data_IF_246674505714
#
_entry.id   IF_246674505714
#
_cell.length_a   1.000
_cell.length_b   1.000
_cell.length_c   1.000
_cell.angle_alpha   90.00
_cell.angle_beta   90.00
_cell.angle_gamma   90.00
#
_symmetry.space_group_name_H-M   'P 1'
#
loop_
_entity.id
_entity.type
_entity.pdbx_description
1 polymer ?
#
# COMPACT_ATOMS: atom_id res chain seq x y z
N UNK A 1 15.57 -14.89 -3.15
CA UNK A 1 15.12 -14.19 -4.79
C UNK A 1 14.22 -13.42 -4.11
N UNK A 2 14.12 -12.33 -5.31
CA UNK A 2 13.17 -11.11 -5.15
C UNK A 2 11.92 -11.54 -5.69
N UNK A 3 10.90 -11.43 -4.75
CA UNK A 3 9.26 -11.38 -4.96
C UNK A 3 9.29 -10.75 -6.43
N UNK A 4 8.35 -10.78 -7.48
CA UNK A 4 8.01 -10.05 -8.46
C UNK A 4 6.43 -9.23 -8.23
N UNK A 5 5.90 -9.99 -7.28
CA UNK A 5 4.76 -8.92 -7.13
C UNK A 5 4.66 -8.68 -5.45
N UNK A 6 3.83 -7.83 -5.09
CA UNK A 6 3.13 -7.79 -3.61
C UNK A 6 1.98 -8.34 -3.39
N UNK A 7 1.69 -8.47 -2.18
CA UNK A 7 0.60 -8.92 -1.31
C UNK A 7 -0.01 -7.35 -0.66
N UNK A 8 -1.07 -7.28 -0.93
CA UNK A 8 -1.79 -5.73 -0.66
C UNK A 8 -2.92 -6.19 0.01
N UNK A 9 -2.77 -5.42 1.29
CA UNK A 9 -4.35 -5.36 1.85
C UNK A 9 -4.63 -3.78 2.62
N UNK A 10 -5.58 -3.27 2.17
CA UNK A 10 -5.81 -1.99 2.80
C UNK A 10 -7.16 -2.17 3.08
N UNK A 11 -7.04 -2.08 4.95
CA UNK A 11 -8.01 -2.39 5.24
C UNK A 11 -8.97 -1.00 5.56
N UNK A 12 -9.74 -0.54 5.99
CA UNK A 12 -10.44 0.59 6.43
C UNK A 12 -10.89 0.10 8.32
N UNK A 13 -11.71 1.21 8.59
CA UNK A 13 -12.14 0.95 10.05
C UNK A 13 -13.15 -0.26 9.99
N UNK A 14 -13.90 -0.03 9.22
CA UNK A 14 -14.93 -1.32 8.85
C UNK A 14 -15.45 -2.05 7.97
N UNK A 15 -13.86 -2.46 7.14
CA UNK A 15 -14.65 -3.23 5.98
C UNK A 15 -13.09 -3.01 5.20
N UNK A 16 -12.51 -4.43 4.30
CA UNK A 16 -11.75 -4.25 3.94
C UNK A 16 -11.83 -3.08 2.52
N UNK A 17 -10.92 -2.60 2.20
CA UNK A 17 -10.94 -1.50 1.36
C UNK A 17 -10.15 -2.04 -0.43
N UNK A 18 -9.60 -3.14 -0.32
CA UNK A 18 -8.82 -4.09 -1.19
C UNK A 18 -8.23 -5.13 -0.67
N UNK A 19 -7.72 -6.19 -1.23
CA UNK A 19 -6.90 -7.50 -0.77
C UNK A 19 -6.83 -7.77 -2.24
N UNK A 20 -5.55 -8.24 -1.84
CA UNK A 20 -4.83 -8.65 -3.87
C UNK A 20 -4.00 -8.36 -4.06
N UNK A 21 -3.30 -8.33 -5.27
CA UNK A 21 -1.79 -8.50 -5.46
C UNK A 21 -1.67 -7.29 -6.36
N UNK A 22 -0.54 -6.76 -6.52
CA UNK A 22 -0.05 -5.22 -6.75
C UNK A 22 1.30 -5.61 -7.12
N UNK A 23 1.71 -4.87 -8.57
CA UNK A 23 3.04 -4.55 -8.78
C UNK A 23 3.83 -3.31 -8.69
N UNK A 24 3.17 -2.44 -8.20
CA UNK A 24 3.58 -1.06 -7.57
C UNK A 24 2.36 -0.39 -6.88
N UNK A 25 2.94 0.11 -6.06
CA UNK A 25 2.01 0.98 -4.88
C UNK A 25 2.74 1.76 -4.60
N UNK A 26 1.42 3.04 -4.85
CA UNK A 26 2.25 4.95 -3.99
C UNK A 26 1.16 4.91 -3.12
N UNK A 27 2.01 5.04 -1.97
CA UNK A 27 1.59 5.87 -0.63
C UNK A 27 1.18 7.04 -0.25
N UNK A 28 0.51 7.46 0.39
CA UNK A 28 0.61 9.22 1.30
C UNK A 28 1.18 9.08 2.47
N UNK A 29 2.19 9.01 2.35
CA UNK A 29 2.95 8.88 4.17
C UNK A 29 3.51 10.22 4.51
N UNK A 30 3.91 9.66 6.15
CA UNK A 30 3.99 11.19 6.55
C UNK A 30 5.35 12.49 6.13
N UNK A 31 5.53 11.36 5.50
CA UNK A 31 7.32 11.71 4.33
C UNK A 31 7.00 12.16 2.97
N UNK A 32 5.96 11.99 2.86
CA UNK A 32 5.20 12.07 1.46
C UNK A 32 4.94 11.24 0.79
N UNK A 33 4.92 11.11 -0.74
CA UNK A 33 4.75 9.86 -1.28
C UNK A 33 5.42 8.92 -1.25
N UNK A 34 5.21 7.73 -1.16
CA UNK A 34 6.01 6.58 -1.50
C UNK A 34 6.09 5.73 -1.95
N UNK A 35 6.92 5.22 -3.15
CA UNK A 35 6.51 3.99 -4.16
C UNK A 35 6.97 3.04 -3.46
N UNK A 36 5.92 1.52 -3.72
CA UNK A 36 6.56 0.02 -3.14
C UNK A 36 6.56 -0.67 -4.63
N UNK A 37 7.46 -1.23 -4.59
CA UNK A 37 8.08 -2.16 -5.53
C UNK A 37 8.68 -3.06 -4.43
N UNK A 38 7.85 -4.63 -5.38
CA UNK A 38 8.77 -5.79 -4.34
C UNK A 38 10.08 -5.87 -4.17
N UNK A 39 10.19 -6.53 -3.46
CA UNK A 39 11.59 -6.59 -2.42
C UNK A 39 11.65 -5.37 -1.58
N UNK A 40 10.96 -4.26 -1.33
CA UNK A 40 11.14 -3.03 -0.54
C UNK A 40 11.85 -3.32 0.83
N UNK A 41 12.65 -2.78 1.09
CA UNK A 41 13.06 -3.02 2.70
C UNK A 41 11.84 -2.20 3.86
N UNK A 42 11.91 -3.80 4.51
CA UNK A 42 10.95 -3.08 5.87
C UNK A 42 11.11 -1.74 6.26
N UNK A 43 9.72 -1.43 6.25
CA UNK A 43 9.37 0.06 6.70
C UNK A 43 8.15 -0.08 7.36
N UNK A 44 7.94 0.71 8.64
CA UNK A 44 6.91 1.51 9.38
C UNK A 44 6.58 2.60 8.65
N UNK A 45 5.62 3.54 8.79
CA UNK A 45 4.81 4.70 8.17
C UNK A 45 3.65 4.89 8.58
N UNK A 46 3.81 6.15 8.98
CA UNK A 46 2.43 7.01 9.37
C UNK A 46 1.89 6.88 7.75
N UNK A 47 0.18 6.70 7.61
CA UNK A 47 -0.32 7.04 6.69
C UNK A 47 -1.31 8.47 6.63
N UNK A 48 -1.21 9.48 5.35
CA UNK A 48 -1.96 10.70 5.96
C UNK A 48 -3.15 10.56 5.03
N UNK A 49 -4.28 11.18 5.05
CA UNK A 49 -5.59 11.00 4.03
C UNK A 49 -4.90 11.27 2.99
N UNK A 50 -5.73 10.61 1.97
CA UNK A 50 -5.06 10.98 0.60
C UNK A 50 -5.51 9.48 -0.33
N UNK A 51 -4.86 9.43 -1.71
CA UNK A 51 -5.25 7.90 -2.72
C UNK A 51 -3.89 7.54 -2.60
N UNK A 52 -4.06 5.77 -2.45
CA UNK A 52 -3.62 4.94 -2.64
C UNK A 52 -3.68 4.70 -4.02
N UNK A 53 -2.51 4.95 -5.13
CA UNK A 53 -2.53 3.68 -6.05
C UNK A 53 -1.91 2.82 -6.27
N UNK A 54 -2.79 2.03 -6.65
CA UNK A 54 -2.43 0.19 -6.79
C UNK A 54 -1.76 0.08 -8.38
N UNK A 55 -1.03 -0.29 -9.06
CA UNK A 55 -0.86 -1.02 -10.38
C UNK A 55 -0.73 -2.09 -10.17
N UNK A 56 -1.12 -3.11 -11.53
CA UNK A 56 -1.21 -4.39 -11.61
C UNK A 56 -1.97 -4.62 -12.80
N UNK A 57 -1.27 -5.27 -13.40
CA UNK A 57 -1.24 -5.63 -14.87
C UNK A 57 -1.53 -4.63 -15.98
N UNK A 58 -1.28 -3.80 -16.00
CA UNK A 58 -1.38 -2.39 -16.72
C UNK A 58 -2.12 -1.84 -16.27
N UNK A 59 -3.27 -2.09 -15.19
CA UNK A 59 -4.38 -1.09 -14.75
C UNK A 59 -4.24 -0.62 -13.28
N UNK A 60 -4.51 0.67 -13.35
CA UNK A 60 -4.80 1.18 -12.34
C UNK A 60 -6.00 1.50 -11.07
N UNK A 61 -5.63 1.12 -9.92
CA UNK A 61 -6.97 1.55 -9.25
C UNK A 61 -6.26 2.57 -8.43
N UNK A 62 -7.46 3.38 -7.95
CA UNK A 62 -6.86 4.33 -6.37
C UNK A 62 -8.25 4.49 -5.37
N UNK A 63 -7.62 4.00 -4.53
CA UNK A 63 -8.28 4.32 -3.25
C UNK A 63 -8.10 5.29 -2.44
N UNK A 64 -9.15 6.44 -1.88
CA UNK A 64 -9.58 7.00 -0.81
C UNK A 64 -9.55 6.72 0.70
N UNK A 65 -8.47 7.08 1.00
CA UNK A 65 -7.86 6.59 2.77
C UNK A 65 -7.45 7.87 3.94
N UNK A 66 -8.51 7.60 5.40
CA UNK A 66 -7.60 8.78 5.67
C UNK A 66 -6.49 7.94 6.59
N UNK A 67 -6.26 9.11 7.92
CA UNK A 67 -4.99 8.30 8.78
C UNK A 67 -4.97 7.23 8.78
N UNK A 68 -3.68 6.48 9.11
CA UNK A 68 -3.73 5.47 9.64
C UNK A 68 -1.80 4.66 9.84
N UNK A 69 -1.36 3.52 9.13
CA UNK A 69 -0.50 2.69 9.82
C UNK A 69 -0.39 2.03 8.29
N UNK A 70 1.08 2.29 8.27
CA UNK A 70 1.60 1.21 6.72
C UNK A 70 2.75 0.51 7.05
N UNK A 71 2.55 -0.77 7.02
CA UNK A 71 3.03 -1.75 7.18
C UNK A 71 4.03 -2.65 5.93
N UNK A 72 5.25 -2.34 5.52
CA UNK A 72 5.95 -2.96 4.43
C UNK A 72 6.09 -4.17 4.55
N UNK A 73 6.66 -4.70 3.69
CA UNK A 73 8.02 -6.11 3.63
C UNK A 73 7.96 -6.87 2.48
N UNK A 74 9.21 -6.89 2.07
CA UNK A 74 9.18 -7.34 0.84
C UNK A 74 8.24 -7.77 0.00
N UNK A 75 7.63 -8.66 0.59
CA UNK A 75 6.42 -9.21 -0.30
C UNK A 75 4.90 -8.92 -0.19
N UNK A 76 5.09 -8.21 0.82
CA UNK A 76 3.54 -7.68 1.11
C UNK A 76 3.54 -6.41 1.73
N UNK A 77 2.48 -5.42 2.05
CA UNK A 77 1.92 -4.17 2.18
C UNK A 77 0.71 -4.38 3.04
N UNK A 78 0.89 -4.22 3.81
CA UNK A 78 -0.35 -3.73 4.75
C UNK A 78 -0.64 -2.38 5.63
N UNK A 79 -1.96 -1.67 4.76
CA UNK A 79 -2.42 -0.19 5.14
C UNK A 79 -3.69 -0.59 6.46
N UNK A 80 -3.66 0.18 7.23
CA UNK A 80 -4.59 0.13 7.98
C UNK A 80 -4.93 1.83 8.36
N UNK A 81 -6.54 2.08 7.71
CA UNK A 81 -6.83 3.71 7.65
C UNK A 81 -8.09 3.67 8.60
N UNK A 82 -8.40 4.37 9.28
CA UNK A 82 -9.27 5.02 10.54
C UNK A 82 -10.58 4.73 9.48
#
# INVERSE_FOLDING_TARGET
>A
MIPEILKLSIIGYDRVIYQGEAEFVVLPTQWGEMGVLPGHTKTFALLKPGKIRVKNKGSEEIFTVKEGVIKVKPDEVEVLSA
#
